data_IF_054929784261
#
_entry.id   IF_054929784261
#
_cell.length_a   1.000
_cell.length_b   1.000
_cell.length_c   1.000
_cell.angle_alpha   90.00
_cell.angle_beta   90.00
_cell.angle_gamma   90.00
#
_symmetry.space_group_name_H-M   'P 1'
#
loop_
_entity.id
_entity.type
_entity.pdbx_description
1 polymer ?
#
# COMPACT_ATOMS: atom_id res chain seq x y z
N UNK A 1 11.91 -4.72 -30.46
CA UNK A 1 12.84 -4.46 -28.77
C UNK A 1 13.32 -3.73 -28.30
N UNK A 2 13.49 -2.32 -29.25
CA UNK A 2 13.60 -1.10 -29.09
C UNK A 2 13.06 -0.12 -30.26
N UNK A 3 12.19 0.73 -30.20
CA UNK A 3 12.25 1.57 -30.93
C UNK A 3 11.10 2.31 -31.50
N UNK A 4 11.08 4.02 -30.74
CA UNK A 4 9.83 4.65 -31.04
C UNK A 4 8.80 4.99 -29.98
N UNK A 5 9.10 5.60 -28.70
CA UNK A 5 8.86 6.55 -27.80
C UNK A 5 9.52 7.45 -27.47
N UNK A 6 9.41 8.45 -28.46
CA UNK A 6 10.20 9.72 -27.90
C UNK A 6 8.87 10.69 -28.74
N UNK A 7 7.70 11.21 -27.75
CA UNK A 7 7.34 12.26 -27.58
C UNK A 7 6.36 11.88 -26.23
N UNK A 8 6.59 13.30 -25.54
CA UNK A 8 5.98 13.65 -24.25
C UNK A 8 6.90 13.29 -22.79
N UNK A 9 7.58 13.77 -22.93
CA UNK A 9 7.91 14.06 -20.79
C UNK A 9 6.68 14.50 -20.25
N UNK A 10 5.83 13.93 -20.33
CA UNK A 10 4.68 14.61 -19.56
C UNK A 10 4.37 13.33 -18.57
N UNK A 11 5.34 13.19 -17.44
CA UNK A 11 5.05 12.83 -16.11
C UNK A 11 3.62 13.10 -15.64
N UNK A 12 1.94 12.49 -15.56
CA UNK A 12 1.09 12.68 -15.54
C UNK A 12 1.11 11.99 -13.82
N UNK A 13 1.08 13.07 -12.63
CA UNK A 13 0.11 12.31 -11.38
C UNK A 13 -1.29 12.65 -11.73
N UNK A 14 -1.63 11.83 -11.67
CA UNK A 14 -3.33 11.57 -12.12
C UNK A 14 -4.26 12.48 -10.62
N UNK A 15 -4.58 13.77 -11.08
CA UNK A 15 -5.59 14.58 -9.88
C UNK A 15 -6.74 14.85 -10.00
N UNK A 16 -7.55 14.00 -9.31
CA UNK A 16 -9.11 14.09 -9.51
C UNK A 16 -10.25 13.67 -8.55
N UNK A 17 -11.40 13.79 -8.94
CA UNK A 17 -12.93 13.06 -8.36
C UNK A 17 -12.27 11.73 -8.26
N UNK A 18 -11.94 10.97 -9.40
CA UNK A 18 -11.58 9.33 -9.65
C UNK A 18 -10.40 9.04 -8.49
N UNK A 19 -9.89 9.80 -8.17
CA UNK A 19 -8.51 9.42 -7.52
C UNK A 19 -8.73 9.58 -5.93
N UNK A 20 -9.46 10.75 -5.62
CA UNK A 20 -10.31 10.48 -4.40
C UNK A 20 -10.92 8.90 -3.95
N UNK A 21 -11.74 8.57 -4.94
CA UNK A 21 -12.55 7.36 -4.55
C UNK A 21 -11.51 6.43 -4.53
N UNK A 22 -10.71 6.08 -5.36
CA UNK A 22 -9.86 4.88 -5.54
C UNK A 22 -9.17 5.35 -4.33
N UNK A 23 -8.31 6.39 -3.87
CA UNK A 23 -7.42 6.31 -2.63
C UNK A 23 -8.32 5.83 -1.27
N UNK A 24 -9.65 6.14 -1.19
CA UNK A 24 -10.62 5.84 -0.13
C UNK A 24 -10.99 4.21 -0.10
N UNK A 25 -10.82 3.73 -1.68
CA UNK A 25 -11.55 2.09 -1.62
C UNK A 25 -10.55 1.23 -1.63
N UNK A 26 -8.84 1.59 -1.86
CA UNK A 26 -7.80 0.86 -1.56
C UNK A 26 -7.05 0.89 -0.56
N UNK A 27 -7.75 2.32 0.41
CA UNK A 27 -7.81 2.10 2.23
C UNK A 27 -8.57 1.49 2.88
N UNK A 28 -9.69 1.46 2.30
CA UNK A 28 -10.95 0.35 2.71
C UNK A 28 -10.38 -0.84 2.63
N UNK A 29 -9.37 -1.63 1.85
CA UNK A 29 -8.93 -2.94 1.67
C UNK A 29 -7.90 -3.31 2.50
N UNK A 30 -7.30 -2.25 2.93
CA UNK A 30 -6.02 -2.51 4.14
C UNK A 30 -6.34 -2.68 5.69
N UNK A 31 -7.91 -1.94 6.17
CA UNK A 31 -8.49 -2.28 7.48
C UNK A 31 -8.66 -3.30 7.83
N UNK A 32 -9.21 -4.24 6.72
CA UNK A 32 -9.48 -5.28 7.96
C UNK A 32 -8.96 -6.74 7.84
N UNK A 33 -7.69 -6.46 6.97
CA UNK A 33 -6.32 -6.99 6.94
C UNK A 33 -5.69 -6.79 8.07
N UNK A 34 -5.15 -5.35 8.50
CA UNK A 34 -4.48 -5.01 9.31
C UNK A 34 -5.26 -5.34 11.21
N UNK A 35 -6.69 -5.04 10.82
CA UNK A 35 -7.42 -6.36 12.07
C UNK A 35 -7.46 -7.49 12.38
N UNK A 36 -7.14 -8.13 11.22
CA UNK A 36 -6.50 -9.38 10.87
C UNK A 36 -5.73 -10.11 12.03
N UNK A 37 -4.50 -8.87 11.37
CA UNK A 37 -2.89 -9.13 11.55
C UNK A 37 -2.81 -9.08 13.21
N UNK A 38 -3.64 -8.49 13.80
CA UNK A 38 -3.85 -8.05 15.22
C UNK A 38 -4.30 -9.29 15.96
N UNK A 39 -5.40 -9.38 15.45
CA UNK A 39 -6.54 -10.84 15.66
C UNK A 39 -5.56 -12.03 16.03
N UNK A 40 -4.74 -12.61 15.01
CA UNK A 40 -4.24 -13.52 14.79
C UNK A 40 -2.22 -13.32 15.58
N UNK A 41 -2.62 -12.11 16.15
CA UNK A 41 -0.72 -12.18 17.07
C UNK A 41 0.27 -11.97 15.43
N UNK A 42 -0.32 -11.40 14.07
CA UNK A 42 0.79 -12.03 12.53
C UNK A 42 1.46 -10.54 12.25
N UNK A 43 2.83 -11.07 12.80
CA UNK A 43 3.95 -9.52 12.17
C UNK A 43 3.92 -8.65 13.18
N UNK A 44 3.24 -8.74 14.53
CA UNK A 44 3.72 -8.19 15.44
C UNK A 44 5.00 -8.30 15.76
N UNK A 45 5.30 -6.83 16.08
CA UNK A 45 7.27 -6.21 16.50
C UNK A 45 7.39 -5.63 17.65
N UNK A 46 6.31 -5.86 18.43
CA UNK A 46 6.74 -5.20 19.71
C UNK A 46 5.38 -5.88 20.54
N UNK A 47 5.78 -6.37 22.13
CA UNK A 47 5.21 -6.70 23.43
C UNK A 47 4.87 -5.21 24.16
N UNK A 48 3.34 -5.41 24.65
CA UNK A 48 3.11 -4.15 25.58
C UNK A 48 2.91 -4.82 26.81
N UNK A 49 3.22 -4.39 27.89
CA UNK A 49 3.03 -4.87 28.95
C UNK A 49 2.36 -3.72 30.20
N UNK A 50 1.30 -4.58 30.74
CA UNK A 50 0.50 -3.76 32.23
C UNK A 50 0.75 -5.21 33.26
N UNK A 51 1.28 -4.36 33.95
CA UNK A 51 1.55 -5.31 35.00
C UNK A 51 2.06 -6.48 34.63
N UNK A 52 1.32 -7.46 34.78
CA UNK A 52 1.98 -8.88 34.44
C UNK A 52 0.95 -9.65 33.42
N UNK A 53 0.24 -8.61 32.73
CA UNK A 53 -0.22 -8.64 31.65
C UNK A 53 0.38 -8.54 30.11
N UNK A 54 0.57 -9.54 29.21
CA UNK A 54 1.34 -9.05 27.72
C UNK A 54 0.20 -8.67 26.70
N UNK A 55 0.48 -7.66 25.65
CA UNK A 55 -0.33 -8.28 24.46
C UNK A 55 0.36 -7.97 23.38
N UNK A 56 0.66 -8.58 21.92
CA UNK A 56 1.07 -8.26 21.11
C UNK A 56 0.81 -7.31 19.91
N UNK A 57 1.56 -6.61 19.49
CA UNK A 57 0.83 -5.30 18.97
C UNK A 57 1.73 -4.81 17.67
N UNK A 58 1.44 -4.30 16.65
CA UNK A 58 2.23 -3.41 15.42
C UNK A 58 2.52 -2.48 16.18
N UNK A 59 4.32 -1.88 15.88
CA UNK A 59 4.72 -0.71 16.38
C UNK A 59 4.92 0.65 15.93
N UNK A 60 4.41 0.22 14.08
CA UNK A 60 4.27 0.79 13.64
C UNK A 60 2.97 1.72 13.66
N UNK A 61 1.50 1.38 14.34
CA UNK A 61 0.37 1.43 14.54
C UNK A 61 0.32 2.28 16.08
N UNK A 62 1.16 1.57 16.69
CA UNK A 62 1.11 2.48 17.91
C UNK A 62 1.56 3.65 18.36
N UNK A 63 2.79 3.97 17.02
CA UNK A 63 3.66 5.34 17.01
C UNK A 63 2.53 6.34 16.34
N UNK A 64 1.93 5.52 15.27
CA UNK A 64 1.25 6.62 14.72
C UNK A 64 0.07 7.03 15.50
N UNK A 65 -1.06 6.28 16.28
CA UNK A 65 -2.23 6.61 16.81
C UNK A 65 -1.54 7.73 18.33
N UNK A 66 -0.19 7.11 18.58
CA UNK A 66 0.06 7.37 19.87
C UNK A 66 1.23 8.00 19.98
N UNK A 67 1.19 9.29 20.87
CA UNK A 67 2.79 10.19 21.39
C UNK A 67 3.36 9.28 22.82
N UNK A 68 2.75 8.81 23.48
CA UNK A 68 3.25 7.71 24.23
C UNK A 68 3.96 6.94 23.91
N UNK A 69 3.40 5.58 22.67
CA UNK A 69 3.82 4.91 22.45
C UNK A 69 4.94 4.97 21.17
N UNK A 70 5.07 6.40 20.75
CA UNK A 70 6.30 6.71 19.57
C UNK A 70 7.04 7.14 20.50
N UNK A 71 7.22 7.87 21.78
CA UNK A 71 8.10 8.16 22.54
C UNK A 71 9.22 7.23 22.81
N UNK A 72 8.42 5.77 23.81
CA UNK A 72 8.89 5.12 23.68
C UNK A 72 9.59 4.26 22.87
N UNK A 73 8.86 4.10 22.09
CA UNK A 73 9.55 3.45 20.47
C UNK A 73 10.67 4.27 20.00
N UNK A 74 10.71 4.93 20.48
CA UNK A 74 11.51 5.80 19.90
C UNK A 74 13.25 5.82 20.71
N UNK A 75 12.96 6.01 21.80
CA UNK A 75 13.91 6.01 23.22
C UNK A 75 15.06 4.63 22.17
N UNK A 76 16.33 5.04 22.62
CA UNK A 76 17.26 4.25 22.61
C UNK A 76 16.86 2.66 22.91
N UNK A 77 17.16 1.63 22.70
CA UNK A 77 17.26 0.58 23.23
C UNK A 77 18.54 0.38 24.25
N UNK A 78 18.87 -0.07 25.08
CA UNK A 78 20.08 -0.11 26.07
C UNK A 78 21.03 -0.74 25.49
N UNK A 79 20.49 -1.55 24.55
CA UNK A 79 21.38 -2.80 23.85
C UNK A 79 21.95 -2.32 22.33
N UNK A 80 21.34 -0.95 22.17
CA UNK A 80 21.36 -0.50 20.63
C UNK A 80 20.77 -1.34 19.50
N UNK A 81 19.80 -1.61 19.84
CA UNK A 81 18.58 -1.73 19.22
C UNK A 81 17.13 -1.81 18.61
N UNK A 82 16.32 -2.47 18.27
CA UNK A 82 15.01 -2.07 18.43
C UNK A 82 14.65 -1.95 20.11
N UNK A 83 13.46 -1.52 19.85
CA UNK A 83 12.64 -1.61 21.66
C UNK A 83 11.46 -2.38 20.95
N UNK A 84 11.33 -3.72 21.53
CA UNK A 84 10.12 -4.79 21.61
C UNK A 84 9.61 -5.14 21.96
N UNK A 85 9.58 -4.14 23.70
CA UNK A 85 8.63 -3.95 24.81
C UNK A 85 8.76 -3.38 25.55
N UNK A 86 7.41 -2.57 25.81
CA UNK A 86 6.72 -1.40 26.31
C UNK A 86 6.21 -1.90 27.34
N UNK A 87 6.79 -1.17 28.89
CA UNK A 87 5.57 -0.95 29.95
C UNK A 87 4.87 0.06 30.08
N UNK A 88 3.33 0.11 29.97
CA UNK A 88 2.11 1.23 30.40
C UNK A 88 1.43 0.97 31.03
N UNK A 89 2.12 0.22 32.20
CA UNK A 89 1.23 0.10 33.59
C UNK A 89 1.24 0.97 34.22
N UNK A 90 2.04 2.59 34.21
CA UNK A 90 1.89 3.88 34.87
C UNK A 90 0.63 4.31 34.38
N UNK A 91 0.38 4.05 33.45
CA UNK A 91 -0.48 4.52 32.34
C UNK A 91 -2.34 4.31 32.41
N UNK A 92 -2.09 3.04 31.93
CA UNK A 92 -3.20 2.39 31.54
C UNK A 92 -3.41 0.66 32.29
N UNK A 93 -4.82 0.18 32.61
CA UNK A 93 -5.08 -1.10 32.90
C UNK A 93 -4.88 -1.55 31.78
N UNK A 94 -5.22 -3.13 31.91
CA UNK A 94 -5.21 -3.89 31.12
C UNK A 94 -6.51 -4.51 30.37
N UNK A 95 -7.74 -3.46 30.69
CA UNK A 95 -9.03 -3.72 30.37
C UNK A 95 -8.97 -2.29 29.15
N UNK A 96 -8.19 -0.80 30.15
CA UNK A 96 -8.02 0.00 29.17
C UNK A 96 -7.21 0.27 27.68
N UNK A 97 -6.06 -0.98 27.64
CA UNK A 97 -5.10 -1.28 26.87
C UNK A 97 -5.80 -1.88 25.73
N UNK A 98 -6.86 -2.98 26.14
CA UNK A 98 -7.72 -3.64 25.40
C UNK A 98 -8.74 -2.94 24.17
N UNK A 99 -9.03 -2.19 25.14
CA UNK A 99 -10.10 -1.14 24.63
C UNK A 99 -9.55 -0.17 23.74
N UNK A 100 -7.97 0.35 24.05
CA UNK A 100 -7.59 1.26 23.14
C UNK A 100 -7.05 0.94 21.90
N UNK A 101 -6.69 -0.86 21.78
CA UNK A 101 -6.11 -1.33 21.23
C UNK A 101 -7.34 -1.75 19.93
N UNK A 102 -8.40 -2.41 20.43
CA UNK A 102 -9.77 -2.30 19.39
C UNK A 102 -10.07 -1.07 18.77
N UNK A 103 -9.70 0.21 19.21
CA UNK A 103 -10.37 1.29 18.97
C UNK A 103 -9.45 1.60 17.74
N UNK A 104 -8.00 1.31 18.11
CA UNK A 104 -6.90 1.36 17.22
C UNK A 104 -6.60 0.40 15.50
N UNK A 105 -7.19 -0.93 15.86
CA UNK A 105 -7.46 -1.90 15.04
C UNK A 105 -8.64 -2.05 14.53
N UNK A 106 -10.12 -1.32 14.77
CA UNK A 106 -11.48 -1.72 14.50
C UNK A 106 -11.84 -1.28 15.15
N UNK A 107 -12.57 -0.01 14.83
CA UNK A 107 -13.47 0.78 15.47
C UNK A 107 -14.97 0.35 15.52
N UNK A 108 -15.16 -0.52 14.58
CA UNK A 108 -16.65 -1.04 14.24
C UNK A 108 -17.02 -2.34 15.32
N UNK A 109 -15.85 -2.75 16.15
CA UNK A 109 -15.85 -3.95 17.46
C UNK A 109 -15.76 -3.37 18.66
N UNK A 110 -15.56 -2.05 18.61
CA UNK A 110 -15.53 -1.43 20.17
C UNK A 110 -17.11 -1.32 21.00
N UNK A 111 -17.08 -2.35 21.65
CA UNK A 111 -18.60 -2.34 22.78
C UNK A 111 -18.52 -1.54 23.52
N UNK A 112 -17.20 -0.44 23.52
CA UNK A 112 -17.15 1.01 24.86
C UNK A 112 -17.70 1.68 24.35
N UNK A 113 -18.20 2.62 25.42
CA UNK A 113 -18.69 4.06 25.01
C UNK A 113 -17.53 4.69 25.10
N UNK A 114 -18.10 5.75 24.04
CA UNK A 114 -17.03 6.90 23.16
C UNK A 114 -16.59 7.81 24.42
N UNK A 115 -17.21 7.75 25.88
CA UNK A 115 -16.48 8.83 26.71
C UNK A 115 -15.24 7.73 27.21
N UNK A 116 -15.38 6.56 27.18
CA UNK A 116 -14.42 5.85 28.12
C UNK A 116 -12.60 5.95 27.24
N UNK A 117 -12.96 5.92 25.76
CA UNK A 117 -12.18 5.53 24.92
C UNK A 117 -11.80 6.91 24.96
N UNK A 118 -12.19 8.24 25.05
CA UNK A 118 -11.68 9.36 25.13
C UNK A 118 -10.50 9.44 26.21
N UNK A 119 -10.78 9.17 27.37
CA UNK A 119 -9.92 9.35 28.41
C UNK A 119 -8.85 8.55 28.38
N UNK A 120 -9.25 7.18 27.71
CA UNK A 120 -7.86 6.39 27.52
C UNK A 120 -6.69 7.28 26.63
N UNK A 121 -7.16 7.45 25.25
CA UNK A 121 -6.74 8.34 24.27
C UNK A 121 -5.52 9.50 25.13
N UNK A 122 -6.72 10.30 26.34
CA UNK A 122 -5.99 11.29 26.58
C UNK A 122 -4.84 10.77 27.84
N UNK A 123 -5.07 9.90 27.92
CA UNK A 123 -3.96 9.22 28.90
C UNK A 123 -2.78 8.75 28.28
N UNK A 124 -3.52 8.33 27.02
CA UNK A 124 -1.88 7.48 25.93
C UNK A 124 -1.42 8.68 25.11
N UNK A 125 -1.84 10.23 25.39
CA UNK A 125 -1.77 11.30 24.56
C UNK A 125 -1.91 10.62 22.83
N UNK A 126 -2.87 10.05 22.40
CA UNK A 126 -3.78 9.47 21.32
C UNK A 126 -4.38 10.27 20.96
N UNK A 127 -4.28 10.35 19.31
CA UNK A 127 -5.29 10.98 18.75
C UNK A 127 -6.54 9.78 18.85
N UNK A 128 -7.82 11.12 18.87
CA UNK A 128 -9.04 10.66 19.23
C UNK A 128 -10.22 11.41 18.77
N UNK A 129 -11.13 11.08 17.78
CA UNK A 129 -11.79 11.71 17.69
C UNK A 129 -13.46 11.21 17.78
N UNK A 130 -14.24 12.47 18.55
CA UNK A 130 -15.66 12.10 19.66
C UNK A 130 -16.37 11.88 18.62
N UNK A 131 -16.49 11.95 17.03
CA UNK A 131 -17.71 11.66 16.23
C UNK A 131 -16.78 10.28 15.94
N UNK A 132 -18.00 8.75 15.89
CA UNK A 132 -17.60 7.52 15.76
C UNK A 132 -17.00 7.40 15.10
N UNK A 133 -15.84 7.44 14.48
CA UNK A 133 -15.36 7.47 13.27
C UNK A 133 -15.50 6.30 12.34
N UNK A 134 -16.31 6.12 11.30
CA UNK A 134 -16.00 4.92 10.24
C UNK A 134 -14.93 4.40 10.09
N UNK A 135 -14.67 2.97 10.55
CA UNK A 135 -13.37 2.25 10.41
C UNK A 135 -12.13 2.74 9.11
N UNK A 136 -13.02 3.30 8.27
CA UNK A 136 -11.97 4.36 7.62
C UNK A 136 -11.58 5.42 7.46
N UNK A 137 -12.08 6.15 8.39
CA UNK A 137 -11.45 7.66 8.37
C UNK A 137 -10.30 7.30 9.63
N UNK A 138 -9.81 6.43 10.28
CA UNK A 138 -9.34 6.60 11.20
C UNK A 138 -7.78 6.67 10.20
N UNK A 139 -7.83 5.05 9.64
CA UNK A 139 -6.86 4.94 8.87
C UNK A 139 -6.72 5.87 8.04
N UNK A 140 -7.27 6.28 7.03
CA UNK A 140 -7.03 7.24 5.86
C UNK A 140 -6.43 8.51 7.27
N UNK A 141 -7.12 9.54 8.12
CA UNK A 141 -6.40 10.71 8.60
C UNK A 141 -5.58 10.21 9.89
N UNK A 142 -4.97 9.34 10.15
CA UNK A 142 -4.32 9.06 11.56
C UNK A 142 -3.43 8.06 10.84
N UNK A 143 -3.27 6.64 10.75
CA UNK A 143 -3.34 6.15 10.45
C UNK A 143 -1.35 6.44 9.43
N UNK A 144 -2.10 6.48 8.19
CA UNK A 144 -1.91 6.27 6.68
C UNK A 144 -0.41 7.23 6.85
N UNK A 145 -0.89 8.62 7.07
CA UNK A 145 -0.50 9.55 7.12
C UNK A 145 0.82 9.39 7.55
N UNK A 146 0.67 8.72 8.85
CA UNK A 146 1.84 9.11 10.04
C UNK A 146 3.20 7.67 9.45
N UNK A 147 1.92 6.64 8.56
CA UNK A 147 3.32 5.29 8.01
C UNK A 147 3.46 5.43 6.78
N UNK A 148 3.41 6.66 6.16
CA UNK A 148 4.38 7.10 5.36
C UNK A 148 5.58 8.15 5.70
N UNK A 149 5.14 9.06 6.94
CA UNK A 149 6.15 9.78 7.62
C UNK A 149 7.29 8.71 8.16
N UNK A 150 6.98 7.71 8.87
CA UNK A 150 8.05 6.28 9.60
C UNK A 150 8.24 6.27 8.28
N UNK A 151 7.76 5.92 7.14
CA UNK A 151 8.54 5.11 5.81
C UNK A 151 10.00 5.97 4.93
N UNK A 152 9.66 7.26 5.11
CA UNK A 152 10.39 8.04 4.56
C UNK A 152 11.72 8.09 5.66
N UNK A 153 11.02 8.48 6.82
CA UNK A 153 12.61 8.48 8.07
C UNK A 153 13.29 7.76 8.72
N UNK A 154 12.33 6.39 7.81
CA UNK A 154 12.81 4.86 8.27
C UNK A 154 12.63 4.84 9.67
N UNK A 155 11.99 5.15 10.32
CA UNK A 155 10.79 4.93 11.67
C UNK A 155 10.56 3.83 11.88
N UNK A 156 10.68 2.89 12.36
CA UNK A 156 9.60 1.33 13.03
C UNK A 156 10.11 0.65 11.91
N UNK A 157 10.76 0.92 10.50
CA UNK A 157 11.01 -0.69 9.60
C UNK A 157 11.29 -1.82 10.20
N UNK A 158 10.65 -2.93 10.04
CA UNK A 158 10.91 -4.09 10.38
C UNK A 158 11.28 -5.16 9.46
N UNK A 159 11.43 -4.59 8.48
CA UNK A 159 12.20 -5.31 6.84
C UNK A 159 12.48 -4.16 6.02
N UNK A 160 13.46 -4.82 5.40
CA UNK A 160 14.28 -3.98 3.81
C UNK A 160 13.98 -5.45 2.91
N UNK A 161 13.58 -4.38 1.54
CA UNK A 161 13.40 -5.29 0.41
C UNK A 161 14.32 -4.55 -0.54
N UNK A 162 15.45 -5.21 -1.06
CA UNK A 162 16.41 -5.45 -1.60
C UNK A 162 16.05 -5.71 -3.35
N UNK A 163 16.12 -5.00 -4.63
CA UNK A 163 15.32 -5.43 -5.76
C UNK A 163 16.48 -4.25 -6.16
N UNK A 164 17.37 -5.15 -7.23
CA UNK A 164 18.57 -4.76 -8.19
C UNK A 164 19.62 -3.93 -7.20
N UNK A 165 19.62 -4.54 -5.82
CA UNK A 165 20.76 -4.25 -5.23
C UNK A 165 20.29 -2.65 -4.57
N UNK A 166 19.34 -1.98 -4.82
CA UNK A 166 18.97 -0.67 -3.97
C UNK A 166 17.66 -1.47 -2.56
N UNK A 167 18.17 -0.64 -1.98
CA UNK A 167 17.56 -1.59 -0.51
C UNK A 167 16.04 -0.25 -0.20
N UNK A 168 14.94 -0.54 0.39
CA UNK A 168 14.45 -0.34 0.48
C UNK A 168 13.22 -0.58 1.84
N UNK A 169 12.95 0.32 3.29
CA UNK A 169 13.18 0.14 4.55
C UNK A 169 11.35 0.11 4.38
N UNK A 170 10.63 -0.81 4.66
CA UNK A 170 9.08 -0.50 5.13
C UNK A 170 8.96 -1.15 6.01
N UNK A 171 7.45 -1.54 6.42
CA UNK A 171 6.76 -2.10 7.38
C UNK A 171 6.16 -3.53 6.65
N UNK A 172 6.42 -4.64 7.36
CA UNK A 172 5.85 -5.55 6.92
C UNK A 172 4.28 -5.97 7.03
N UNK A 173 4.02 -5.36 8.40
CA UNK A 173 2.60 -5.15 8.24
C UNK A 173 1.62 -4.36 7.53
N UNK A 174 2.50 -3.05 6.83
CA UNK A 174 1.75 -2.15 6.11
C UNK A 174 1.63 -2.91 4.87
N UNK A 175 3.00 -3.31 4.04
CA UNK A 175 3.15 -4.36 2.96
C UNK A 175 1.96 -5.49 2.83
N UNK A 176 1.74 -6.23 4.25
CA UNK A 176 0.96 -7.19 3.84
C UNK A 176 -0.25 -6.68 3.92
N UNK A 177 -1.05 -5.86 4.44
CA UNK A 177 -2.30 -4.65 4.06
C UNK A 177 -2.44 -4.56 2.82
N UNK A 178 -1.50 -4.18 1.88
CA UNK A 178 -1.52 -3.63 0.58
C UNK A 178 -1.45 -4.34 -0.23
N UNK A 179 -0.85 -5.52 -0.36
CA UNK A 179 0.00 -6.31 -0.86
C UNK A 179 -0.17 -7.72 -0.53
N UNK A 180 -0.94 -8.83 -1.44
CA UNK A 180 -1.50 -10.16 -1.29
C UNK A 180 0.01 -10.86 -1.69
N UNK A 181 0.90 -10.87 -2.38
CA UNK A 181 2.19 -11.36 -2.23
C UNK A 181 2.83 -11.17 -1.15
N UNK A 182 2.98 -9.78 -0.47
CA UNK A 182 4.07 -9.55 0.68
C UNK A 182 3.27 -10.43 1.89
N UNK A 183 1.47 -9.91 1.96
CA UNK A 183 0.79 -10.97 3.11
C UNK A 183 1.21 -12.54 3.08
N UNK A 184 1.07 -13.03 1.65
CA UNK A 184 1.62 -14.44 1.39
C UNK A 184 3.14 -15.04 2.06
N UNK A 185 3.78 -13.94 1.61
CA UNK A 185 5.06 -14.12 1.96
C UNK A 185 5.59 -14.17 2.78
N UNK A 186 5.36 -13.33 4.12
CA UNK A 186 5.42 -12.89 5.19
C UNK A 186 4.85 -14.18 6.29
N UNK A 187 3.76 -14.54 5.70
CA UNK A 187 2.40 -15.42 6.68
C UNK A 187 2.81 -17.11 6.67
N UNK A 188 3.47 -17.34 5.10
CA UNK A 188 4.31 -18.86 4.67
C UNK A 188 5.02 -19.89 5.90
N UNK A 189 4.99 -19.04 6.63
CA UNK A 189 6.18 -19.79 8.17
C UNK A 189 7.41 -20.04 7.62
N UNK A 190 7.65 -20.10 6.21
CA UNK A 190 9.15 -20.57 6.04
C UNK A 190 10.28 -19.45 6.74
N UNK A 191 11.42 -19.83 6.35
CA UNK A 191 12.35 -19.10 7.16
C UNK A 191 12.82 -17.84 6.45
N UNK A 192 12.92 -17.92 5.18
CA UNK A 192 13.63 -16.49 4.54
C UNK A 192 12.32 -15.52 5.10
N UNK A 193 10.81 -16.11 5.35
CA UNK A 193 9.10 -15.27 5.10
C UNK A 193 10.02 -14.08 6.64
N UNK A 194 11.09 -14.89 7.80
CA UNK A 194 11.42 -14.32 8.90
C UNK A 194 12.78 -13.63 8.63
N UNK A 195 13.31 -13.48 7.97
CA UNK A 195 14.61 -12.40 7.44
C UNK A 195 14.01 -11.15 7.65
N UNK A 196 14.87 -9.92 8.31
CA UNK A 196 14.87 -8.62 7.81
C UNK A 196 15.20 -7.92 6.76
N UNK A 197 15.76 -8.75 5.70
CA UNK A 197 16.31 -8.62 4.33
C UNK A 197 15.83 -9.71 3.48
N UNK A 198 14.96 -9.08 2.32
CA UNK A 198 14.13 -9.89 1.54
C UNK A 198 14.47 -9.15 0.16
N UNK A 199 14.99 -9.96 -1.06
CA UNK A 199 15.19 -9.84 -2.13
C UNK A 199 14.33 -10.33 -3.00
N UNK A 200 13.95 -9.73 -3.84
CA UNK A 200 12.58 -9.75 -5.37
C UNK A 200 14.05 -9.58 -6.28
N UNK A 201 13.31 -10.73 -7.20
CA UNK A 201 13.84 -11.15 -8.44
C UNK A 201 13.05 -10.31 -9.59
N UNK A 202 13.29 -10.08 -10.35
CA UNK A 202 12.41 -10.21 -12.44
C UNK A 202 11.51 -8.99 -12.50
N UNK A 203 11.83 -7.94 -11.24
CA UNK A 203 11.16 -6.68 -11.05
C UNK A 203 12.29 -5.16 -11.43
N UNK A 204 11.92 -4.36 -11.66
CA UNK A 204 12.98 -3.16 -11.79
C UNK A 204 13.20 -2.41 -10.22
N UNK A 205 14.10 -2.17 -9.74
CA UNK A 205 13.99 -1.09 -8.51
C UNK A 205 13.46 0.29 -8.62
N UNK A 206 13.00 0.96 -10.22
CA UNK A 206 12.21 2.06 -10.39
C UNK A 206 10.61 1.89 -10.34
N UNK A 207 10.34 0.55 -11.03
CA UNK A 207 8.66 0.67 -10.93
C UNK A 207 8.92 -0.33 -8.94
N UNK A 208 9.47 -0.87 -8.55
CA UNK A 208 9.31 -0.97 -7.10
C UNK A 208 9.31 -0.03 -6.30
N UNK A 209 9.98 1.58 -6.34
CA UNK A 209 10.28 2.38 -6.08
C UNK A 209 8.36 3.13 -6.02
N UNK A 210 7.89 2.85 -7.23
CA UNK A 210 6.62 3.57 -7.79
C UNK A 210 5.40 3.12 -6.75
N UNK A 211 5.60 1.90 -6.90
CA UNK A 211 4.57 0.95 -6.09
C UNK A 211 4.64 1.17 -4.56
N UNK A 212 5.89 1.21 -4.11
CA UNK A 212 6.10 1.14 -2.81
C UNK A 212 5.92 2.84 -2.71
N UNK A 213 5.72 3.70 -3.05
CA UNK A 213 5.64 5.34 -3.13
C UNK A 213 3.84 5.16 -2.75
N UNK A 214 2.88 4.47 -3.88
CA UNK A 214 1.94 4.11 -3.94
C UNK A 214 0.97 3.96 -2.75
N UNK A 215 1.65 2.63 -2.49
CA UNK A 215 1.62 1.60 -0.88
C UNK A 215 1.36 2.52 0.17
N UNK A 216 2.37 3.99 0.46
CA UNK A 216 2.19 5.15 1.81
C UNK A 216 1.24 6.19 0.92
N UNK A 217 1.47 6.79 -0.53
CA UNK A 217 0.75 7.62 -0.77
C UNK A 217 -0.43 7.83 -1.22
N UNK A 218 -0.67 6.36 -1.88
CA UNK A 218 -2.32 6.45 -3.13
C UNK A 218 -1.85 7.57 -4.36
N UNK A 219 -0.66 7.28 -4.62
CA UNK A 219 0.07 8.34 -5.78
C UNK A 219 0.83 7.42 -6.63
N UNK A 220 0.56 7.61 -7.84
CA UNK A 220 1.12 6.66 -9.06
C UNK A 220 1.36 7.67 -10.03
N UNK A 221 3.35 7.80 -10.14
CA UNK A 221 3.43 8.80 -10.97
C UNK A 221 3.94 7.64 -12.27
N UNK A 222 3.33 7.66 -13.46
CA UNK A 222 3.68 7.24 -14.59
C UNK A 222 3.76 8.09 -15.91
N UNK A 223 4.68 7.33 -16.46
CA UNK A 223 5.38 7.83 -17.79
C UNK A 223 4.88 6.44 -18.87
N UNK A 224 5.50 6.71 -20.44
CA UNK A 224 5.19 5.79 -21.32
C UNK A 224 6.37 4.82 -21.34
N UNK A 225 7.45 5.36 -20.73
CA UNK A 225 8.05 4.15 -20.92
C UNK A 225 8.45 3.40 -19.66
N UNK A 226 7.66 3.79 -18.51
CA UNK A 226 7.86 3.02 -17.42
C UNK A 226 6.70 2.55 -17.06
N UNK A 227 5.27 2.52 -17.83
CA UNK A 227 4.51 2.40 -17.37
C UNK A 227 4.10 0.45 -17.50
N UNK A 228 4.65 -0.23 -18.74
CA UNK A 228 5.01 -1.30 -18.45
C UNK A 228 6.12 -2.21 -17.15
N UNK A 229 7.29 -1.91 -16.98
CA UNK A 229 7.42 -2.01 -15.67
C UNK A 229 6.68 -1.98 -14.69
N UNK A 230 6.40 -0.62 -14.48
CA UNK A 230 4.94 -0.83 -13.17
C UNK A 230 3.73 -1.82 -13.52
N UNK A 231 3.33 -2.28 -14.84
CA UNK A 231 2.19 -3.11 -14.74
C UNK A 231 3.08 -4.47 -14.30
N UNK A 232 4.40 -4.69 -14.62
CA UNK A 232 5.16 -6.05 -14.17
C UNK A 232 4.93 -6.39 -12.95
N UNK A 233 5.31 -5.24 -12.25
CA UNK A 233 5.60 -5.39 -11.07
C UNK A 233 4.75 -5.19 -9.98
N UNK A 234 3.14 -4.68 -10.42
CA UNK A 234 2.42 -4.57 -9.87
C UNK A 234 1.50 -5.84 -10.06
N UNK A 235 1.63 -6.94 -11.70
CA UNK A 235 1.00 -7.79 -11.91
C UNK A 235 1.47 -8.81 -10.44
N UNK A 236 3.47 -8.77 -10.57
CA UNK A 236 3.86 -9.75 -9.27
C UNK A 236 3.43 -9.66 -7.79
N UNK A 237 3.40 -8.21 -7.71
CA UNK A 237 2.86 -7.80 -6.67
C UNK A 237 1.58 -8.25 -6.24
N UNK A 238 0.83 -8.48 -7.05
CA UNK A 238 -0.80 -8.69 -6.80
C UNK A 238 -1.35 -7.74 -6.75
N UNK A 239 -1.54 -6.14 -6.99
CA UNK A 239 -1.60 -4.84 -6.85
C UNK A 239 -2.87 -4.69 -8.02
N UNK A 240 -3.25 -5.02 -8.06
CA UNK A 240 -4.61 -4.37 -9.02
C UNK A 240 -5.24 -3.41 -9.29
N UNK A 241 -5.07 -2.54 -8.56
CA UNK A 241 -5.69 -0.41 -8.02
C UNK A 241 -4.26 -0.68 -9.17
N UNK A 242 -3.68 -0.80 -8.91
CA UNK A 242 -1.98 -0.29 -9.74
C UNK A 242 -2.38 -0.38 -11.42
N UNK A 243 -2.69 -1.55 -11.73
CA UNK A 243 -2.76 -2.01 -13.31
C UNK A 243 -3.98 -1.03 -13.73
N UNK A 244 -5.12 -0.74 -13.01
CA UNK A 244 -5.94 -0.01 -13.33
C UNK A 244 -5.76 1.15 -13.19
N UNK A 245 -5.13 2.04 -12.79
CA UNK A 245 -4.13 3.14 -13.01
C UNK A 245 -3.73 2.91 -14.53
N UNK A 246 -2.95 2.39 -14.82
CA UNK A 246 -1.73 2.04 -15.77
C UNK A 246 -2.85 1.72 -17.12
N UNK A 247 -4.05 0.63 -16.92
CA UNK A 247 -4.35 0.98 -17.85
C UNK A 247 -5.49 2.24 -18.65
N UNK A 248 -5.66 2.71 -17.25
CA UNK A 248 -6.49 4.22 -18.17
C UNK A 248 -5.51 5.49 -18.33
N UNK A 249 -4.08 5.37 -17.91
CA UNK A 249 -3.08 6.19 -17.81
C UNK A 249 -2.93 5.77 -20.00
N UNK A 250 -2.97 4.59 -20.48
CA UNK A 250 -2.49 4.11 -21.41
C UNK A 250 -3.63 4.34 -22.41
N UNK A 251 -4.81 4.67 -21.48
CA UNK A 251 -6.00 5.03 -22.63
C UNK A 251 -5.99 6.46 -22.75
N UNK A 252 -5.51 7.05 -21.81
CA UNK A 252 -5.16 8.58 -21.95
C UNK A 252 -4.59 9.09 -22.86
N UNK A 253 -2.83 8.02 -23.08
CA UNK A 253 -2.11 8.17 -24.44
C UNK A 253 -2.14 7.52 -25.47
N UNK A 254 -3.13 6.68 -25.65
CA UNK A 254 -3.39 6.18 -26.85
C UNK A 254 -4.04 7.42 -28.13
N UNK A 255 -2.48 6.17 -29.10
CA UNK A 255 -2.60 7.22 -30.66
C UNK A 255 -2.73 5.87 -31.52
N UNK A 256 -2.22 6.60 -32.54
CA UNK A 256 -2.28 5.69 -33.73
C UNK A 256 -0.51 5.03 -33.81
N UNK A 257 0.13 5.31 -33.43
CA UNK A 257 1.08 5.41 -33.39
C UNK A 257 1.35 3.93 -31.97
N UNK A 258 0.85 4.20 -30.83
CA UNK A 258 1.33 3.23 -29.87
C UNK A 258 0.39 2.36 -30.10
N UNK A 259 -0.86 2.13 -30.38
CA UNK A 259 -1.89 1.94 -30.00
C UNK A 259 -1.79 0.07 -30.22
N UNK A 260 -1.10 -0.72 -30.90
CA UNK A 260 -0.62 -2.16 -31.28
C UNK A 260 0.06 -2.50 -30.61
N UNK A 261 0.66 -1.43 -29.64
CA UNK A 261 1.53 -1.94 -28.29
C UNK A 261 0.73 -2.20 -27.08
N UNK A 262 0.03 -0.93 -27.02
CA UNK A 262 -1.09 -0.99 -26.22
C UNK A 262 -1.90 -2.27 -25.96
N UNK A 263 -2.24 -2.87 -27.33
CA UNK A 263 -3.28 -3.97 -27.22
C UNK A 263 -2.66 -5.20 -26.56
N UNK A 264 -0.94 -5.05 -27.36
CA UNK A 264 -0.55 -6.23 -26.94
C UNK A 264 -0.23 -6.51 -25.24
N UNK A 265 -0.13 -4.99 -24.53
CA UNK A 265 -0.13 -5.02 -23.28
C UNK A 265 -1.52 -5.46 -22.84
N UNK A 266 -2.62 -5.10 -23.35
CA UNK A 266 -3.66 -5.38 -22.75
C UNK A 266 -4.07 -7.35 -22.64
N UNK A 267 -3.07 -7.56 -23.83
CA UNK A 267 -3.40 -9.15 -23.47
C UNK A 267 -2.52 -9.81 -22.57
N UNK A 268 -1.21 -9.44 -22.27
CA UNK A 268 -0.56 -10.01 -21.26
C UNK A 268 -0.83 -9.63 -20.08
N UNK A 269 -1.41 -8.52 -19.64
CA UNK A 269 -2.33 -8.14 -18.26
C UNK A 269 -3.68 -8.51 -18.44
N UNK A 270 -4.54 -8.74 -18.81
CA UNK A 270 -5.42 -9.47 -19.14
C UNK A 270 -6.61 -7.68 -19.18
N UNK A 271 -6.08 -7.01 -19.54
CA UNK A 271 -7.05 -5.86 -19.85
C UNK A 271 -8.08 -5.44 -20.62
N UNK A 272 -9.19 -6.47 -20.60
CA UNK A 272 -10.59 -6.60 -21.69
C UNK A 272 -11.06 -5.43 -21.63
N UNK A 273 -11.37 -4.53 -20.62
CA UNK A 273 -11.53 -3.18 -21.22
C UNK A 273 -11.01 -2.14 -21.31
N UNK A 274 -9.95 -2.18 -21.67
CA UNK A 274 -8.99 -1.23 -22.40
C UNK A 274 -8.62 -1.56 -23.24
N UNK A 275 -8.89 -2.89 -23.69
CA UNK A 275 -8.73 -3.31 -25.17
C UNK A 275 -9.82 -3.08 -25.80
N UNK A 276 -11.27 -3.62 -25.65
CA UNK A 276 -12.63 -2.87 -26.66
C UNK A 276 -12.20 -1.65 -26.26
N UNK A 277 -12.24 -0.68 -26.10
CA UNK A 277 -11.81 0.73 -25.94
C UNK A 277 -10.93 1.22 -27.01
N UNK A 278 -9.69 0.50 -26.97
CA UNK A 278 -9.03 0.89 -27.93
C UNK A 278 -9.21 0.58 -29.55
N UNK A 279 -9.66 -0.85 -29.21
CA UNK A 279 -10.57 -1.54 -31.22
C UNK A 279 -11.48 -0.39 -30.97
N UNK A 280 -12.32 0.16 -30.21
CA UNK A 280 -13.28 1.19 -30.61
C UNK A 280 -12.85 2.63 -31.56
N UNK A 281 -11.27 2.81 -30.60
CA UNK A 281 -10.90 4.16 -30.80
C UNK A 281 -10.32 4.04 -32.43
N UNK A 282 -9.98 2.96 -32.61
CA UNK A 282 -9.20 2.49 -33.84
C UNK A 282 -10.34 2.06 -35.60
N UNK A 283 -11.12 1.30 -34.98
CA UNK A 283 -12.66 1.91 -35.95
C UNK A 283 -12.77 3.19 -36.03
N UNK A 284 -13.31 3.92 -34.97
CA UNK A 284 -12.88 5.60 -35.80
C UNK A 284 -12.74 6.57 -36.44
N UNK A 285 -11.16 5.69 -36.47
CA UNK A 285 -9.82 5.99 -37.49
C UNK A 285 -10.32 5.85 -38.92
N UNK A 286 -9.80 6.98 -39.81
CA UNK A 286 -9.85 6.74 -40.80
C UNK A 286 -8.86 5.69 -41.39
N UNK A 287 -9.25 4.85 -42.66
CA UNK A 287 -9.10 3.54 -43.25
C UNK A 287 -7.52 3.91 -43.61
N UNK A 288 -7.63 5.19 -44.22
CA UNK A 288 -6.04 5.38 -45.01
C UNK A 288 -5.19 5.12 -43.44
N UNK A 289 -5.38 5.63 -42.36
CA UNK A 289 -4.21 6.04 -41.01
C UNK A 289 -4.14 4.41 -40.78
N UNK A 290 -4.79 3.15 -40.76
CA UNK A 290 -5.22 2.18 -40.34
C UNK A 290 -4.05 1.08 -40.95
N UNK A 291 -3.86 1.18 -42.33
CA UNK A 291 -2.81 0.17 -43.04
C UNK A 291 -1.59 -0.13 -42.73
N UNK A 292 -0.73 1.19 -41.91
CA UNK A 292 0.14 1.04 -41.39
C UNK A 292 0.55 0.38 -40.10
N UNK A 293 -0.89 -0.29 -39.44
CA UNK A 293 -0.58 -0.42 -38.05
C UNK A 293 -0.56 -2.16 -37.64
N UNK A 294 -0.54 -2.89 -38.85
CA UNK A 294 -0.05 -4.41 -38.72
C UNK A 294 -1.52 -5.13 -38.34
N UNK A 295 -2.46 -4.19 -37.68
CA UNK A 295 -3.78 -5.17 -36.92
C UNK A 295 -4.38 -6.06 -38.20
N UNK A 296 -4.57 -7.34 -38.15
CA UNK A 296 -5.08 -8.07 -39.26
C UNK A 296 -6.71 -7.51 -39.64
N UNK A 297 -7.90 -7.73 -40.52
CA UNK A 297 -8.62 -7.48 -40.96
C UNK A 297 -9.95 -8.35 -39.90
N UNK A 298 -9.17 -9.42 -39.01
CA UNK A 298 -10.20 -10.14 -38.23
C UNK A 298 -9.84 -9.19 -37.06
N UNK A 299 -9.01 -8.23 -36.48
CA UNK A 299 -8.84 -7.94 -35.17
C UNK A 299 -9.69 -6.81 -35.37
N UNK A 300 -10.27 -6.29 -35.95
CA UNK A 300 -10.87 -4.66 -36.78
C UNK A 300 -12.36 -5.05 -36.84
N UNK A 301 -12.91 -6.28 -36.80
CA UNK A 301 -14.35 -6.97 -37.10
C UNK A 301 -15.08 -6.82 -38.54
N UNK A 302 -14.36 -6.51 -38.97
CA UNK A 302 -14.66 -6.30 -40.90
C UNK A 302 -14.70 -7.31 -41.62
#
# INVERSE_FOLDING_TARGET
MARIMAAKESSETFSGPLQKQRKVKFLQTMQPVLSRLYQEDSLTDVEVRVGADTVQAHSVVLAAISNVFYNKLSAKSKTGGRVTSLDVTDRVSKKELDAFLDYAYDTERSGHTTANIENICKKLNAKFDPEEVPSSKMLQEVLYPNFYIFQTFQRFCDVAVCVEGKTFFSHRAVLACSCPYFYSFFTCGLQDSRDDMITLQGISSESFAKILHFIYTTELELCLETVQDVMVTANFLQVPEVLDMCAEFLYCEVNLENCGEILGLCEDFNLADLRLKILEFVRDCRVEDVENLGLSSQDLGR
#
